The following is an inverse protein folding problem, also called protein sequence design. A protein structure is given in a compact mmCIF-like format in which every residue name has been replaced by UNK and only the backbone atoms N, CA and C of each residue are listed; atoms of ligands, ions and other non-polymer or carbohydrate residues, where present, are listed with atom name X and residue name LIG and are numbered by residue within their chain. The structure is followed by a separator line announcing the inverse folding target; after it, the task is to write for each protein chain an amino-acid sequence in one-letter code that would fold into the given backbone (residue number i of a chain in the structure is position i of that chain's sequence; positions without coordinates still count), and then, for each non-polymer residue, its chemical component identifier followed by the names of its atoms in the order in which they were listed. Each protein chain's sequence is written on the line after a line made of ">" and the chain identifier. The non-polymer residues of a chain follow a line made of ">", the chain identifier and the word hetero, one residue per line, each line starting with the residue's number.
data_IF_908323115063
#
_entry.id   IF_908323115063
#
_cell.length_a   1.000
_cell.length_b   1.000
_cell.length_c   1.000
_cell.angle_alpha   90.00
_cell.angle_beta   90.00
_cell.angle_gamma   90.00
#
_symmetry.space_group_name_H-M   'P 1'
#
loop_
_entity.id
_entity.type
_entity.pdbx_description
1 polymer ?
#
# COMPACT_ATOMS: atom_id res chain seq x y z
N UNK A 1 -5.26 -12.46 -1.14
CA UNK A 1 -3.99 -11.36 -1.09
C UNK A 1 -4.07 -10.53 -2.16
N UNK A 2 -5.16 -9.73 -2.12
CA UNK A 2 -4.85 -8.65 -2.98
C UNK A 2 -5.33 -7.20 -2.21
N UNK A 3 -4.90 -6.44 -1.80
CA UNK A 3 -5.29 -4.75 -1.55
C UNK A 3 -5.46 -4.14 -2.31
N UNK A 4 -6.70 -2.78 -2.66
CA UNK A 4 -7.15 -2.05 -3.34
C UNK A 4 -6.53 -0.55 -2.51
N UNK A 5 -5.63 -0.49 -1.96
CA UNK A 5 -5.36 0.93 -1.18
C UNK A 5 -4.55 1.54 -2.25
N UNK A 6 -3.69 1.26 -2.91
CA UNK A 6 -2.99 2.17 -3.85
C UNK A 6 -4.11 3.25 -4.78
N UNK A 7 -4.97 1.91 -5.19
CA UNK A 7 -6.11 2.59 -5.84
C UNK A 7 -6.37 3.44 -5.19
N UNK A 8 -7.18 3.18 -4.04
CA UNK A 8 -7.65 4.24 -3.33
C UNK A 8 -7.08 5.56 -2.91
N UNK A 9 -6.14 5.24 -2.60
CA UNK A 9 -4.63 6.55 -2.09
C UNK A 9 -5.01 7.62 -3.85
N UNK A 10 -4.62 6.72 -4.43
CA UNK A 10 -4.94 7.66 -6.65
C UNK A 10 -6.04 8.45 -6.19
N UNK A 11 -7.17 8.10 -6.03
CA UNK A 11 -8.15 8.80 -6.60
C UNK A 11 -8.74 9.47 -5.48
N UNK A 12 -8.96 9.14 -4.54
CA UNK A 12 -9.46 9.88 -3.08
C UNK A 12 -8.91 10.69 -3.04
N UNK A 13 -9.27 12.01 -2.95
CA UNK A 13 -8.78 13.50 -2.06
C UNK A 13 -8.85 13.20 -0.56
N UNK A 14 -7.74 13.41 0.22
CA UNK A 14 -7.35 13.26 1.53
C UNK A 14 -7.55 12.06 1.87
N UNK A 15 -7.21 10.79 1.01
CA UNK A 15 -7.10 9.71 1.43
C UNK A 15 -5.87 9.47 2.80
N UNK A 16 -6.22 8.59 3.38
CA UNK A 16 -5.23 8.82 4.83
C UNK A 16 -4.91 7.31 4.96
N UNK A 17 -3.96 6.45 4.63
CA UNK A 17 -3.77 4.84 4.63
C UNK A 17 -3.74 4.74 6.35
N UNK A 18 -4.14 5.65 7.37
CA UNK A 18 -4.17 5.17 8.51
C UNK A 18 -5.37 5.55 9.00
N UNK A 19 -6.44 6.03 8.56
CA UNK A 19 -7.95 6.50 8.72
C UNK A 19 -8.78 5.15 8.55
N UNK A 20 -8.74 4.15 9.81
CA UNK A 20 -9.85 3.44 10.18
C UNK A 20 -11.29 3.53 9.57
N UNK A 21 -11.55 4.76 8.71
CA UNK A 21 -13.06 5.08 9.32
C UNK A 21 -13.14 5.31 7.25
N UNK A 22 -12.15 5.47 6.59
CA UNK A 22 -12.21 5.56 5.27
C UNK A 22 -11.77 4.59 4.26
N UNK A 23 -11.09 3.39 4.91
CA UNK A 23 -10.95 1.51 3.86
C UNK A 23 -10.80 0.79 4.94
N UNK A 24 -11.62 0.24 4.94
CA UNK A 24 -11.53 -1.64 5.74
C UNK A 24 -10.01 -1.88 5.48
N UNK A 25 -8.65 -1.77 4.67
CA UNK A 25 -7.66 -1.91 4.24
C UNK A 25 -6.31 -0.94 4.80
N UNK A 26 -6.90 -0.44 6.12
CA UNK A 26 -5.88 0.35 6.36
C UNK A 26 -5.04 -0.22 7.37
N UNK A 27 -3.69 0.77 7.59
CA UNK A 27 -2.50 -0.17 7.93
C UNK A 27 -2.80 -0.37 9.65
N UNK A 28 -3.65 0.24 10.38
CA UNK A 28 -4.09 0.21 11.55
C UNK A 28 -5.05 -1.32 11.56
N UNK A 29 -6.08 -2.18 10.80
CA UNK A 29 -6.47 -2.96 10.74
C UNK A 29 -5.99 -3.75 10.21
N UNK A 30 -4.89 -3.90 9.45
CA UNK A 30 -3.81 -4.61 9.08
C UNK A 30 -3.03 -5.29 10.45
N UNK A 31 -2.45 -4.27 10.86
CA UNK A 31 -1.61 -4.38 12.40
C UNK A 31 -3.12 -5.07 13.31
N UNK A 32 -4.01 -4.77 13.50
CA UNK A 32 -4.75 -5.69 14.53
C UNK A 32 -5.36 -6.91 14.21
N UNK A 33 -5.17 -6.83 12.69
CA UNK A 33 -5.72 -8.18 12.49
C UNK A 33 -4.88 -9.03 12.24
N UNK A 34 -3.52 -8.75 12.35
CA UNK A 34 -1.92 -9.94 12.58
C UNK A 34 -1.23 -10.04 11.30
N UNK A 35 -1.75 -9.17 10.40
CA UNK A 35 -0.95 -9.14 8.60
C UNK A 35 -0.16 -9.03 8.89
N UNK A 36 0.71 -9.76 8.83
CA UNK A 36 2.48 -9.95 8.04
C UNK A 36 2.99 -9.21 6.85
N UNK A 37 1.93 -9.76 5.62
CA UNK A 37 2.63 -9.57 4.32
C UNK A 37 1.06 -9.26 3.89
N UNK A 38 1.10 -8.34 3.08
CA UNK A 38 0.40 -7.67 2.08
C UNK A 38 0.61 -7.86 0.72
N UNK A 39 0.39 -7.82 -0.10
CA UNK A 39 0.84 -7.86 -2.09
C UNK A 39 -0.38 -6.34 -2.05
N UNK A 40 0.23 -5.37 -2.57
CA UNK A 40 -0.35 -4.15 -2.69
C UNK A 40 -0.90 -4.28 -4.32
N UNK A 41 -2.29 -3.93 -4.65
CA UNK A 41 -2.81 -4.11 -5.45
C UNK A 41 -2.12 -2.47 -6.72
N UNK A 42 -1.96 -2.89 -7.90
CA UNK A 42 -1.62 -1.64 -8.90
C UNK A 42 -3.16 -1.76 -9.79
N UNK A 43 -3.98 -1.27 -9.44
CA UNK A 43 -5.38 -1.47 -10.38
C UNK A 43 -5.89 -0.37 -10.89
N UNK A 44 -6.61 -0.58 -12.46
CA UNK A 44 -6.78 0.33 -12.74
C UNK A 44 -8.20 0.22 -14.32
N UNK A 45 -8.91 1.04 -14.27
CA UNK A 45 -9.89 0.51 -14.99
C UNK A 45 -9.33 0.71 -16.84
N UNK A 46 -9.50 -0.37 -17.68
CA UNK A 46 -9.32 -0.10 -19.30
C UNK A 46 -9.98 1.12 -19.55
N UNK A 47 -8.72 1.93 -20.20
CA UNK A 47 -9.14 3.48 -20.77
C UNK A 47 -7.82 4.29 -20.88
N UNK A 48 -8.44 5.32 -21.51
CA UNK A 48 -7.09 6.57 -21.61
C UNK A 48 -6.73 6.93 -20.10
N UNK A 49 -6.34 7.11 -20.07
CA UNK A 49 -4.94 7.58 -18.55
C UNK A 49 -4.97 6.79 -17.81
N UNK A 50 -4.79 5.04 -18.42
CA UNK A 50 -4.89 3.85 -17.07
C UNK A 50 -3.30 4.03 -17.11
N UNK A 51 -2.23 3.87 -17.80
CA UNK A 51 -0.66 4.13 -17.63
C UNK A 51 -0.66 5.06 -16.66
N UNK A 52 -1.41 5.89 -16.66
CA UNK A 52 -1.34 7.05 -15.97
C UNK A 52 -0.96 7.21 -14.29
N UNK A 53 -2.48 6.34 -14.17
CA UNK A 53 -2.87 6.18 -12.88
C UNK A 53 -2.11 4.98 -11.92
N UNK A 54 -1.53 3.90 -12.95
CA UNK A 54 -0.68 2.72 -12.71
C UNK A 54 0.65 3.33 -12.22
N UNK A 55 1.39 4.40 -13.00
CA UNK A 55 2.42 4.93 -12.41
C UNK A 55 1.98 5.82 -11.28
N UNK A 56 1.06 6.43 -11.00
CA UNK A 56 1.00 7.39 -9.62
C UNK A 56 0.72 6.02 -8.78
N UNK A 57 -0.19 5.10 -8.60
CA UNK A 57 -0.31 4.05 -8.14
C UNK A 57 1.44 3.38 -7.35
N UNK A 58 2.04 2.97 -8.76
CA UNK A 58 3.71 2.63 -8.28
C UNK A 58 4.28 4.03 -7.31
N UNK A 59 4.02 5.13 -8.14
CA UNK A 59 5.47 6.40 -6.85
C UNK A 59 4.42 6.38 -5.87
N UNK A 60 3.25 6.09 -5.16
CA UNK A 60 2.29 6.04 -3.71
C UNK A 60 3.12 5.03 -3.27
N UNK A 61 3.30 3.58 -3.56
CA UNK A 61 3.70 2.55 -3.23
C UNK A 61 5.22 2.56 -2.66
N UNK A 62 6.39 3.36 -3.39
CA UNK A 62 7.51 4.16 -2.60
C UNK A 62 7.40 5.04 -1.82
N UNK A 63 7.06 5.64 -2.11
CA UNK A 63 6.73 7.05 -0.94
C UNK A 63 5.95 6.28 0.66
N UNK A 64 5.16 5.52 0.46
CA UNK A 64 4.78 4.75 1.52
C UNK A 64 6.20 4.30 2.04
N UNK A 65 7.08 2.93 1.44
CA UNK A 65 8.15 2.69 2.08
C UNK A 65 9.13 3.51 2.43
N UNK A 66 8.96 4.91 1.57
CA UNK A 66 9.96 5.80 2.32
C UNK A 66 9.60 6.81 3.46
N UNK A 67 8.49 6.97 3.86
CA UNK A 67 7.58 7.87 4.69
C UNK A 67 7.19 6.88 6.19
N UNK A 68 6.41 5.93 5.81
CA UNK A 68 6.24 4.94 6.35
C UNK A 68 7.12 3.83 7.32
N UNK A 69 8.03 4.03 7.28
CA UNK A 69 9.49 3.18 7.92
C UNK A 69 9.12 2.33 8.91
N UNK A 70 8.44 2.76 9.79
CA UNK A 70 8.13 2.25 11.17
C UNK A 70 7.23 1.35 10.94
N UNK A 71 6.19 1.56 9.90
CA UNK A 71 5.01 0.74 9.64
C UNK A 71 4.92 -0.37 8.89
N UNK A 72 5.87 -0.02 7.47
CA UNK A 72 5.86 -0.95 6.90
C UNK A 72 7.07 -0.63 5.65
N UNK A 73 7.47 -1.68 5.41
CA UNK A 73 9.35 -1.97 4.59
C UNK A 73 8.59 -3.10 3.31
N UNK A 74 9.71 -3.17 2.56
CA UNK A 74 9.70 -3.86 1.20
C UNK A 74 9.59 -5.19 1.73
N UNK A 75 8.84 -6.27 0.56
CA UNK A 75 10.11 -7.40 0.91
C UNK A 75 10.29 -7.89 0.07
N UNK A 76 11.61 -8.12 -0.14
CA UNK A 76 12.73 -8.36 -0.86
C UNK A 76 13.91 -9.34 0.19
N UNK A 77 14.93 -8.98 -0.41
CA UNK A 77 15.74 -10.03 -0.31
C UNK A 77 16.11 -9.37 1.20
N UNK A 78 16.48 -8.27 1.70
CA UNK A 78 16.71 -7.59 2.80
C UNK A 78 15.86 -7.58 3.85
N UNK A 79 14.76 -8.38 3.48
CA UNK A 79 13.33 -8.49 4.38
C UNK A 79 14.01 -9.75 5.31
N UNK A 80 14.61 -10.75 4.77
CA UNK A 80 15.09 -12.17 5.16
C UNK A 80 15.75 -11.92 5.95
N UNK A 81 17.30 -11.23 5.75
CA UNK A 81 18.23 -11.10 6.62
C UNK A 81 17.80 -10.09 7.87
N UNK A 82 16.81 -9.21 8.16
CA UNK A 82 16.34 -8.89 9.35
C UNK A 82 15.37 -9.49 10.08
N UNK A 83 15.19 -10.53 9.85
CA UNK A 83 14.16 -11.52 10.56
C UNK A 83 15.44 -12.12 11.04
N UNK A 84 16.18 -12.64 10.89
CA UNK A 84 16.80 -13.91 11.58
C UNK A 84 18.02 -13.41 13.19
N UNK A 85 17.54 -12.14 13.69
CA UNK A 85 17.51 -11.35 15.77
C UNK A 85 16.43 -11.97 16.15
#
# INVERSE_FOLDING_TARGET
>A
MHCDLLSFLAVVPGANPFSKDQIACAFPWMQEGGVKMQVMAIYTTVGFGSRALATKQAAIFDELLRKEKETVCRFDGDFFQNQSE
#
